data_IF_834629782073
#
_entry.id   IF_834629782073
#
_cell.length_a   1.000
_cell.length_b   1.000
_cell.length_c   1.000
_cell.angle_alpha   90.00
_cell.angle_beta   90.00
_cell.angle_gamma   90.00
#
_symmetry.space_group_name_H-M   'P 1'
#
loop_
_entity.id
_entity.type
_entity.pdbx_description
1 polymer ?
#
# COMPACT_ATOMS: atom_id res chain seq x y z
N UNK A 1 4.55 -16.96 -10.30
CA UNK A 1 6.63 -15.91 -10.65
C UNK A 1 6.15 -15.91 -12.40
N UNK A 2 5.83 -16.98 -13.54
CA UNK A 2 5.68 -16.65 -14.82
C UNK A 2 5.31 -14.85 -15.17
N UNK A 3 3.87 -15.24 -14.61
CA UNK A 3 3.17 -13.73 -14.66
C UNK A 3 3.69 -12.22 -14.41
N UNK A 4 4.71 -12.30 -13.18
CA UNK A 4 5.19 -11.05 -12.84
C UNK A 4 6.69 -11.10 -13.50
N UNK A 5 7.10 -11.84 -13.55
CA UNK A 5 8.26 -11.59 -14.65
C UNK A 5 8.31 -11.08 -16.24
N UNK A 6 7.29 -11.86 -16.66
CA UNK A 6 6.71 -11.16 -18.17
C UNK A 6 6.18 -9.59 -17.89
N UNK A 7 5.34 -9.63 -16.89
CA UNK A 7 5.08 -7.90 -16.29
C UNK A 7 6.29 -6.80 -16.37
N UNK A 8 7.26 -7.02 -15.45
CA UNK A 8 8.52 -6.43 -15.39
C UNK A 8 8.85 -6.32 -16.96
N UNK A 9 9.37 -7.11 -17.40
CA UNK A 9 9.94 -7.31 -18.75
C UNK A 9 9.20 -6.40 -19.84
N UNK A 10 7.78 -5.85 -19.52
CA UNK A 10 7.56 -5.31 -20.76
C UNK A 10 7.08 -4.01 -20.21
N UNK A 11 7.13 -3.94 -18.54
CA UNK A 11 7.33 -2.39 -18.01
C UNK A 11 8.66 -1.88 -18.30
N UNK A 12 9.97 -2.82 -18.65
CA UNK A 12 10.71 -1.84 -18.66
C UNK A 12 10.95 -1.29 -20.35
N UNK A 13 10.42 -1.94 -21.33
CA UNK A 13 9.41 -1.04 -22.22
C UNK A 13 8.67 0.17 -22.85
N UNK A 14 8.02 0.23 -21.44
CA UNK A 14 6.91 1.48 -21.41
C UNK A 14 8.03 2.60 -20.63
N UNK A 15 8.47 3.71 -21.78
CA UNK A 15 8.92 5.04 -21.32
C UNK A 15 8.08 5.84 -21.16
N UNK A 16 6.48 5.85 -21.58
CA UNK A 16 5.81 6.90 -21.45
C UNK A 16 4.81 6.30 -19.94
N UNK A 17 5.83 7.54 -19.04
CA UNK A 17 5.15 7.79 -17.28
C UNK A 17 3.81 7.84 -17.52
N UNK A 18 2.78 8.62 -18.20
CA UNK A 18 1.34 8.77 -18.36
C UNK A 18 0.49 7.46 -18.82
N UNK A 19 1.06 6.59 -19.76
CA UNK A 19 0.78 5.20 -19.95
C UNK A 19 1.14 4.15 -18.49
N UNK A 20 2.24 4.40 -18.18
CA UNK A 20 2.43 3.34 -17.11
C UNK A 20 1.55 3.67 -15.92
N UNK A 21 1.15 4.59 -15.88
CA UNK A 21 0.81 5.65 -14.53
C UNK A 21 -1.11 4.71 -14.46
N UNK A 22 -1.55 5.03 -15.45
CA UNK A 22 -2.53 4.32 -16.18
C UNK A 22 -2.76 2.83 -15.73
N UNK A 23 -1.82 2.29 -16.33
CA UNK A 23 -1.60 0.43 -16.56
C UNK A 23 -1.57 0.34 -14.54
N UNK A 24 -1.10 1.28 -14.34
CA UNK A 24 -1.16 0.89 -12.26
C UNK A 24 -2.10 0.69 -11.63
N UNK A 25 -3.00 1.67 -12.45
CA UNK A 25 -3.98 1.87 -11.70
C UNK A 25 -4.99 0.77 -11.97
N UNK A 26 -4.87 0.43 -13.57
CA UNK A 26 -5.73 -0.49 -14.06
C UNK A 26 -5.78 -2.09 -13.77
N UNK A 27 -4.33 -2.10 -13.31
CA UNK A 27 -4.01 -3.47 -12.63
C UNK A 27 -5.03 -3.43 -11.32
N UNK A 28 -5.19 -2.76 -10.42
CA UNK A 28 -5.90 -3.20 -8.94
C UNK A 28 -6.88 -2.32 -9.48
N UNK A 29 -7.66 -2.24 -10.78
CA UNK A 29 -9.55 -2.01 -10.86
C UNK A 29 -10.33 -3.16 -11.69
N UNK A 30 -9.41 -3.56 -12.64
CA UNK A 30 -9.97 -4.36 -12.92
C UNK A 30 -10.39 -6.03 -12.35
N UNK A 31 -11.47 -6.58 -13.04
CA UNK A 31 -11.67 -7.72 -12.51
C UNK A 31 -11.00 -9.23 -12.66
N UNK A 32 -10.14 -8.79 -13.76
CA UNK A 32 -8.91 -10.12 -14.11
C UNK A 32 -7.50 -9.12 -13.60
N UNK A 33 -7.70 -8.31 -13.07
CA UNK A 33 -6.16 -7.37 -12.75
C UNK A 33 -5.69 -8.43 -11.97
N UNK A 34 -4.82 -7.59 -11.07
CA UNK A 34 -4.15 -7.92 -9.54
C UNK A 34 -4.89 -7.70 -8.25
N UNK A 35 -5.03 -9.09 -7.55
CA UNK A 35 -5.41 -8.44 -6.25
C UNK A 35 -4.42 -7.82 -5.60
N UNK A 36 -4.87 -6.23 -4.89
CA UNK A 36 -3.86 -5.60 -3.96
C UNK A 36 -2.83 -6.03 -3.46
N UNK A 37 -2.80 -7.17 -3.04
CA UNK A 37 -1.47 -8.34 -2.47
C UNK A 37 -0.92 -8.68 -3.37
N UNK A 38 -1.14 -9.10 -4.55
CA UNK A 38 -1.00 -9.13 -6.20
C UNK A 38 0.13 -8.16 -6.46
N UNK A 39 -0.49 -6.83 -6.53
CA UNK A 39 0.43 -5.50 -6.63
C UNK A 39 1.22 -4.99 -5.99
N UNK A 40 1.02 -5.12 -4.69
CA UNK A 40 2.57 -5.06 -3.26
C UNK A 40 2.98 -5.74 -3.60
N UNK A 41 3.15 -7.17 -3.90
CA UNK A 41 4.42 -8.41 -3.94
C UNK A 41 4.85 -7.71 -5.62
N UNK A 42 4.08 -7.16 -6.50
CA UNK A 42 4.86 -6.66 -7.96
C UNK A 42 5.20 -5.48 -7.48
N UNK A 43 5.16 -4.70 -7.02
CA UNK A 43 6.23 -3.49 -6.63
C UNK A 43 7.36 -3.72 -5.92
N UNK A 44 6.93 -5.11 -4.80
CA UNK A 44 8.37 -5.13 -3.83
C UNK A 44 9.21 -6.22 -4.68
N UNK A 45 9.15 -7.05 -6.06
CA UNK A 45 9.63 -7.62 -6.57
C UNK A 45 10.51 -6.80 -7.89
N UNK A 46 9.69 -5.47 -8.25
CA UNK A 46 10.07 -4.86 -9.05
C UNK A 46 11.37 -3.66 -8.55
N UNK A 47 11.37 -3.22 -7.27
CA UNK A 47 12.35 -2.94 -6.30
C UNK A 47 13.51 -3.52 -5.82
N UNK A 48 13.22 -4.64 -6.59
CA UNK A 48 14.40 -5.45 -5.92
C UNK A 48 15.13 -5.68 -7.34
N UNK A 49 14.47 -5.38 -8.20
CA UNK A 49 14.91 -5.34 -9.78
C UNK A 49 16.19 -4.09 -9.99
N UNK A 50 17.33 -4.91 -10.63
CA UNK A 50 18.56 -4.18 -10.33
C UNK A 50 18.15 -3.07 -11.34
N UNK A 51 17.38 -2.52 -12.09
CA UNK A 51 16.96 -1.73 -13.10
C UNK A 51 16.57 0.01 -12.39
N UNK A 52 17.60 0.62 -12.13
CA UNK A 52 17.21 1.69 -11.25
C UNK A 52 16.33 3.11 -12.15
N UNK A 53 16.74 2.52 -13.82
CA UNK A 53 15.49 3.70 -14.77
C UNK A 53 14.19 3.14 -14.82
N UNK A 54 13.79 1.80 -14.25
CA UNK A 54 12.47 1.25 -13.87
C UNK A 54 12.00 1.94 -12.87
N UNK A 55 12.39 1.84 -11.81
CA UNK A 55 12.15 2.43 -10.45
C UNK A 55 12.08 3.74 -10.33
N UNK A 56 12.87 4.83 -11.05
CA UNK A 56 12.10 5.94 -11.53
C UNK A 56 11.13 6.37 -12.05
N UNK A 57 11.09 5.73 -13.56
CA UNK A 57 9.60 6.08 -13.74
C UNK A 57 8.48 5.08 -13.30
N UNK A 58 8.63 4.24 -12.64
CA UNK A 58 7.72 3.38 -11.48
C UNK A 58 7.06 4.60 -10.47
N UNK A 59 8.00 4.94 -10.17
CA UNK A 59 7.63 6.40 -8.89
C UNK A 59 7.32 7.54 -9.39
N UNK A 60 7.66 8.03 -10.77
CA UNK A 60 7.25 8.83 -11.53
C UNK A 60 5.80 8.45 -11.50
N UNK A 61 5.58 7.53 -12.37
CA UNK A 61 4.14 7.26 -12.49
C UNK A 61 3.20 6.87 -11.41
N UNK A 62 3.28 7.01 -10.18
CA UNK A 62 2.96 6.76 -8.65
C UNK A 62 2.42 8.01 -8.50
N UNK A 63 3.87 8.75 -9.12
CA UNK A 63 3.64 10.63 -8.59
C UNK A 63 2.08 10.75 -9.77
N UNK A 64 2.22 11.16 -10.67
CA UNK A 64 1.49 11.43 -11.55
C UNK A 64 -0.25 10.60 -10.90
N UNK A 65 0.02 9.19 -11.28
CA UNK A 65 -0.98 8.71 -10.65
C UNK A 65 -2.01 9.42 -9.43
N UNK A 66 -0.72 9.66 -8.41
CA UNK A 66 -1.85 10.53 -7.11
C UNK A 66 -1.90 11.88 -7.31
N UNK A 67 -1.32 12.49 -8.56
CA UNK A 67 -1.74 14.03 -9.01
C UNK A 67 -3.31 13.86 -9.36
N UNK A 68 -3.04 13.01 -10.29
CA UNK A 68 -4.90 13.04 -11.09
C UNK A 68 -5.81 12.31 -10.39
N UNK A 69 -5.86 11.96 -9.00
CA UNK A 69 -6.22 11.43 -8.09
C UNK A 69 -6.78 9.74 -8.47
N UNK A 70 -5.90 9.33 -9.77
CA UNK A 70 -6.07 7.82 -10.34
C UNK A 70 -5.38 6.78 -9.46
N UNK A 71 -4.71 7.04 -7.68
CA UNK A 71 -3.87 6.70 -7.05
C UNK A 71 -4.31 4.44 -6.93
N UNK A 72 -2.92 3.76 -7.46
CA UNK A 72 -3.62 2.42 -6.35
C UNK A 72 -4.18 2.38 -5.00
N UNK A 73 -5.69 1.87 -5.23
CA UNK A 73 -5.42 1.50 -3.74
C UNK A 73 -6.65 0.26 -3.29
N UNK A 74 -6.02 -0.27 -2.40
CA UNK A 74 -6.63 -1.37 -2.04
C UNK A 74 -7.87 -1.14 -0.71
N UNK A 75 -8.70 -2.38 -0.76
CA UNK A 75 -9.83 -2.54 0.06
C UNK A 75 -9.42 -3.43 1.53
N UNK A 76 -9.65 -3.09 2.50
CA UNK A 76 -9.51 -3.41 3.97
C UNK A 76 -10.68 -3.39 4.88
N UNK A 77 -11.52 -4.18 5.77
CA UNK A 77 -12.85 -4.32 6.42
C UNK A 77 -11.96 -2.95 7.15
N UNK A 78 -13.14 -1.89 7.40
CA UNK A 78 -13.00 -0.89 8.70
C UNK A 78 -12.60 -1.54 9.48
N UNK A 79 -11.65 -0.52 10.30
CA UNK A 79 -11.30 -0.34 12.20
C UNK A 79 -12.92 -0.70 12.93
N UNK A 80 -12.64 -1.38 13.75
CA UNK A 80 -14.26 -2.29 14.87
C UNK A 80 -14.77 -2.97 14.07
N UNK A 81 -15.06 -3.19 12.28
CA UNK A 81 -15.55 -4.23 11.81
C UNK A 81 -15.29 -5.74 11.99
N UNK A 82 -13.66 -6.08 12.35
CA UNK A 82 -12.82 -6.66 12.52
C UNK A 82 -13.52 -7.98 13.63
N UNK A 83 -14.26 -7.58 14.50
CA UNK A 83 -15.23 -8.31 15.59
C UNK A 83 -16.29 -9.11 15.11
N UNK A 84 -17.45 -8.09 13.99
CA UNK A 84 -17.71 -9.26 13.02
C UNK A 84 -17.75 -10.22 12.10
N UNK A 85 -16.24 -10.22 11.87
CA UNK A 85 -16.02 -11.35 11.40
C UNK A 85 -15.68 -13.10 11.90
N UNK A 86 -15.62 -12.60 13.21
CA UNK A 86 -15.20 -13.70 14.71
C UNK A 86 -16.98 -14.21 14.93
N UNK A 87 -17.59 -12.93 14.58
CA UNK A 87 -19.14 -13.46 15.31
C UNK A 87 -20.24 -13.83 13.98
N UNK A 88 -19.19 -13.71 12.74
CA UNK A 88 -20.06 -13.59 11.32
C UNK A 88 -19.11 -15.35 10.93
N UNK A 89 -18.51 -15.86 11.54
CA UNK A 89 -17.97 -17.42 10.95
C UNK A 89 -17.92 -18.64 11.20
N UNK A 90 -19.17 -18.61 12.16
CA UNK A 90 -20.03 -19.93 12.72
C UNK A 90 -21.02 -20.43 11.41
N UNK A 91 -21.46 -21.27 11.22
CA UNK A 91 -22.43 -21.91 10.31
C UNK A 91 -23.62 -21.60 10.45
N UNK A 92 -23.72 -21.08 9.25
CA UNK A 92 -25.09 -20.13 9.08
C UNK A 92 -25.41 -18.89 8.74
N UNK A 93 -23.80 -18.40 8.47
CA UNK A 93 -24.10 -17.28 7.90
C UNK A 93 -24.02 -17.06 6.44
N UNK A 94 -24.83 -16.31 5.73
CA UNK A 94 -24.94 -16.00 4.53
C UNK A 94 -23.81 -15.21 3.50
N UNK A 95 -23.36 -15.25 3.03
CA UNK A 95 -22.26 -14.55 1.91
C UNK A 95 -22.68 -12.92 1.45
N UNK A 96 -24.46 -12.54 1.58
CA UNK A 96 -24.65 -11.61 2.24
C UNK A 96 -24.51 -10.65 3.11
N UNK A 97 -24.37 -11.18 4.50
CA UNK A 97 -24.05 -11.09 5.57
C UNK A 97 -22.16 -10.21 5.92
N UNK A 98 -21.76 -11.25 5.29
CA UNK A 98 -20.26 -10.97 4.55
C UNK A 98 -20.07 -9.32 4.14
N UNK A 99 -20.74 -9.46 3.03
CA UNK A 99 -20.90 -8.00 1.89
C UNK A 99 -21.26 -6.80 2.67
N UNK A 100 -21.60 -6.78 4.03
CA UNK A 100 -22.35 -5.86 4.41
C UNK A 100 -21.27 -5.44 5.73
N UNK A 101 -20.30 -5.73 5.71
CA UNK A 101 -19.21 -5.23 6.51
C UNK A 101 -18.54 -4.50 5.78
N UNK A 102 -18.35 -2.76 6.53
CA UNK A 102 -17.89 -1.92 5.54
C UNK A 102 -16.33 -1.80 5.11
N UNK A 103 -15.89 -1.34 4.13
CA UNK A 103 -14.66 -1.86 3.95
C UNK A 103 -14.06 -0.31 3.55
N UNK A 104 -12.92 -0.19 3.77
CA UNK A 104 -12.18 1.33 3.48
C UNK A 104 -10.82 1.12 2.23
N UNK A 105 -10.55 2.25 1.90
CA UNK A 105 -9.87 2.21 0.26
C UNK A 105 -8.28 2.54 1.27
N UNK A 106 -7.71 2.05 0.89
CA UNK A 106 -6.17 2.46 1.69
C UNK A 106 -5.04 2.31 0.03
N UNK A 107 -4.37 3.61 0.31
CA UNK A 107 -3.33 3.67 -0.63
C UNK A 107 -1.62 2.72 -0.17
N UNK A 108 -0.55 2.73 -0.86
CA UNK A 108 0.23 1.51 -0.72
C UNK A 108 0.50 1.38 0.62
N UNK A 109 1.18 2.36 1.21
CA UNK A 109 1.51 2.39 2.62
C UNK A 109 0.58 2.22 3.71
N UNK A 110 -0.15 3.07 3.48
CA UNK A 110 -1.46 2.98 4.50
C UNK A 110 -2.26 1.26 4.43
N UNK A 111 -2.51 0.37 3.45
CA UNK A 111 -2.90 -0.33 3.33
C UNK A 111 -2.13 -1.77 4.17
N UNK A 112 -0.77 -1.18 3.67
CA UNK A 112 0.39 -2.57 4.36
C UNK A 112 0.64 -2.11 5.96
N UNK A 113 0.40 -0.88 6.40
CA UNK A 113 0.17 -0.61 7.61
C UNK A 113 -1.09 -0.91 8.45
N UNK A 114 -1.96 -1.12 7.82
CA UNK A 114 -3.48 -1.71 8.38
C UNK A 114 -3.30 -2.93 8.32
N UNK A 115 -2.96 -3.61 7.54
CA UNK A 115 -3.25 -5.28 7.24
C UNK A 115 -1.89 -5.71 8.47
N UNK A 116 -0.40 -4.84 8.25
CA UNK A 116 0.22 -5.39 9.89
C UNK A 116 -0.69 -5.42 11.26
N UNK A 117 -0.82 -3.59 11.39
CA UNK A 117 -1.47 -3.29 12.64
C UNK A 117 -2.79 -3.68 13.25
N UNK A 118 -3.71 -4.02 12.48
CA UNK A 118 -5.70 -4.19 12.22
C UNK A 118 -6.07 -4.75 11.99
N UNK A 119 -6.68 -6.11 12.91
CA UNK A 119 -7.98 -7.31 12.64
C UNK A 119 -9.00 -6.55 11.41
N UNK A 120 -8.82 -7.54 10.58
CA UNK A 120 -9.24 -7.05 8.96
C UNK A 120 -9.29 -8.65 8.42
N UNK A 121 -10.48 -8.45 7.48
CA UNK A 121 -10.74 -9.77 6.59
C UNK A 121 -9.65 -10.79 6.38
N UNK A 122 -8.46 -10.23 6.47
CA UNK A 122 -6.97 -10.69 5.99
C UNK A 122 -6.62 -11.33 7.44
N UNK A 123 -5.53 -12.50 7.19
CA UNK A 123 -4.65 -13.37 8.28
C UNK A 123 -3.64 -12.13 8.17
N UNK A 124 -3.27 -11.77 9.65
CA UNK A 124 -1.96 -11.07 9.90
C UNK A 124 -0.62 -11.23 9.14
N UNK A 125 -0.13 -9.85 8.86
CA UNK A 125 1.26 -9.66 8.21
C UNK A 125 2.27 -10.04 9.17
N UNK A 126 2.89 -10.67 9.35
CA UNK A 126 4.12 -10.77 10.27
C UNK A 126 4.79 -9.92 10.44
N UNK A 127 5.28 -9.50 11.39
CA UNK A 127 6.44 -8.36 11.99
C UNK A 127 7.51 -8.39 10.84
N UNK A 128 8.32 -9.86 10.16
CA UNK A 128 9.64 -10.00 9.38
C UNK A 128 9.06 -8.92 8.00
N UNK A 129 7.99 -9.76 7.75
CA UNK A 129 7.57 -9.62 6.09
C UNK A 129 6.67 -8.37 5.82
N UNK A 130 6.17 -7.39 6.87
CA UNK A 130 6.03 -6.19 7.22
C UNK A 130 7.25 -4.79 6.95
N UNK A 131 8.14 -5.35 7.93
CA UNK A 131 9.53 -4.73 8.12
C UNK A 131 10.12 -4.57 6.36
N UNK A 132 10.21 -5.86 5.92
CA UNK A 132 10.87 -6.32 4.66
C UNK A 132 10.14 -5.58 3.24
N UNK A 133 8.68 -5.69 3.21
CA UNK A 133 7.72 -4.92 2.74
C UNK A 133 7.70 -3.18 2.35
N UNK A 134 8.04 -2.86 3.82
CA UNK A 134 8.10 -1.19 4.31
C UNK A 134 9.26 -0.93 3.26
N UNK A 135 10.53 -1.47 3.50
CA UNK A 135 11.83 -1.33 3.59
C UNK A 135 11.80 -0.81 1.65
N UNK A 136 11.40 -1.97 1.18
CA UNK A 136 11.22 -2.51 -0.36
C UNK A 136 10.71 -0.93 -1.12
N UNK A 137 9.89 -0.88 -0.58
CA UNK A 137 8.32 0.62 -0.72
C UNK A 137 8.66 2.00 -0.56
N UNK A 138 9.38 1.76 0.59
CA UNK A 138 10.16 3.45 0.81
C UNK A 138 11.13 3.60 -0.44
N UNK A 139 11.90 2.61 -0.48
CA UNK A 139 13.19 2.78 -1.82
C UNK A 139 12.79 2.79 -3.10
N UNK A 140 11.49 2.20 -3.37
CA UNK A 140 10.53 2.18 -4.92
C UNK A 140 10.41 4.03 -4.83
N UNK A 141 9.48 4.51 -3.68
CA UNK A 141 9.06 5.80 -3.68
C UNK A 141 10.35 6.97 -3.50
N UNK A 142 11.12 6.42 -2.83
CA UNK A 142 12.57 7.31 -2.82
C UNK A 142 13.23 7.74 -4.32
N UNK A 143 12.92 6.56 -5.26
CA UNK A 143 13.39 6.79 -6.55
C UNK A 143 12.70 8.33 -7.44
N UNK A 144 11.52 8.68 -6.73
CA UNK A 144 10.83 10.29 -6.75
C UNK A 144 11.01 11.05 -5.89
N UNK A 145 11.84 11.66 -5.87
CA UNK A 145 11.88 13.13 -4.63
C UNK A 145 10.66 13.82 -4.99
N UNK A 146 9.59 13.83 -5.45
CA UNK A 146 8.05 14.52 -5.78
C UNK A 146 6.91 13.88 -4.70
N UNK A 147 7.36 12.15 -5.57
CA UNK A 147 6.76 11.23 -5.06
C UNK A 147 6.56 11.60 -3.58
N UNK A 148 8.26 10.73 -2.85
CA UNK A 148 8.10 10.77 -1.41
C UNK A 148 7.49 12.61 -0.51
N UNK A 149 7.98 13.67 -1.34
CA UNK A 149 6.96 14.72 -0.34
C UNK A 149 5.95 14.73 -0.55
N UNK A 150 5.17 14.11 -1.99
CA UNK A 150 3.30 14.19 -1.77
C UNK A 150 3.08 13.11 -0.96
N UNK A 151 3.66 12.19 -0.94
CA UNK A 151 2.84 10.93 0.08
C UNK A 151 3.25 11.05 1.79
N UNK A 152 4.39 11.49 2.14
CA UNK A 152 4.74 12.30 3.26
C UNK A 152 3.49 13.40 3.93
N UNK A 153 3.21 14.44 2.71
CA UNK A 153 2.14 15.39 2.95
C UNK A 153 0.82 14.33 3.12
N UNK A 154 0.77 13.48 2.42
CA UNK A 154 -0.63 12.70 2.34
C UNK A 154 -1.07 12.32 3.03
N UNK A 155 0.35 11.13 4.01
CA UNK A 155 -0.17 10.66 5.06
C UNK A 155 -0.41 11.45 6.23
N UNK A 156 0.19 12.51 6.38
CA UNK A 156 0.02 13.63 7.17
C UNK A 156 -1.46 13.40 7.22
N UNK A 157 -1.75 14.45 6.27
CA UNK A 157 -3.42 14.56 6.22
C UNK A 157 -4.17 13.97 6.69
N UNK A 158 -4.10 12.81 5.82
CA UNK A 158 -4.44 11.34 6.26
C UNK A 158 -4.95 10.97 7.90
N UNK A 159 -3.65 10.70 8.72
CA UNK A 159 -3.92 10.62 10.19
C UNK A 159 -4.71 11.80 11.18
N UNK A 160 -4.39 13.45 10.51
CA UNK A 160 -5.04 14.46 11.09
C UNK A 160 -6.55 14.26 10.74
N UNK A 161 -6.96 14.30 9.63
CA UNK A 161 -8.56 14.42 8.68
C UNK A 161 -9.42 13.14 8.82
N UNK A 162 -8.58 11.99 9.35
CA UNK A 162 -8.76 10.60 9.00
C UNK A 162 -9.91 10.28 9.46
N UNK A 163 -10.95 9.81 8.84
CA UNK A 163 -12.43 9.45 9.40
C UNK A 163 -12.17 8.51 10.57
N UNK A 164 -13.42 8.80 11.61
CA UNK A 164 -13.58 8.00 12.53
C UNK A 164 -13.57 6.63 11.59
N UNK A 165 -13.17 4.89 12.11
CA UNK A 165 -12.95 4.18 11.50
C UNK A 165 -12.20 3.39 10.54
N UNK A 166 -11.61 4.68 10.28
CA UNK A 166 -10.40 4.22 9.23
C UNK A 166 -9.21 3.57 9.45
N UNK A 167 -8.63 3.90 10.81
CA UNK A 167 -7.46 3.57 11.22
C UNK A 167 -7.85 3.12 12.50
N UNK A 168 -7.13 2.11 13.55
CA UNK A 168 -6.99 1.88 14.74
C UNK A 168 -5.67 3.10 15.06
N UNK A 169 -5.71 3.39 16.65
CA UNK A 169 -5.13 4.58 17.12
C UNK A 169 -3.41 3.80 16.70
N UNK A 170 -2.98 2.59 17.03
CA UNK A 170 -1.60 2.03 16.43
C UNK A 170 -1.10 2.48 15.25
N UNK A 171 -2.49 2.17 14.18
CA UNK A 171 -1.90 2.73 12.99
C UNK A 171 -1.85 4.20 12.37
N UNK A 172 -2.71 4.51 13.10
CA UNK A 172 -2.11 6.35 13.31
C UNK A 172 -1.09 6.50 13.71
N UNK A 173 -0.52 6.02 14.82
CA UNK A 173 0.49 6.33 14.90
C UNK A 173 1.62 6.01 14.26
N UNK A 174 1.70 4.87 14.05
CA UNK A 174 2.94 4.75 13.01
C UNK A 174 2.42 5.10 11.61
N UNK A 175 1.66 5.44 10.72
CA UNK A 175 2.05 6.21 9.66
C UNK A 175 2.64 7.73 10.15
N UNK A 176 1.81 8.27 11.15
CA UNK A 176 2.84 9.78 11.41
C UNK A 176 3.87 9.33 11.70
N UNK A 177 4.20 8.74 12.78
CA UNK A 177 5.60 8.32 12.45
C UNK A 177 6.59 8.08 11.30
N UNK A 178 6.04 7.57 10.22
CA UNK A 178 6.46 7.19 9.14
C UNK A 178 6.88 8.48 8.27
N UNK A 179 5.48 9.17 8.43
CA UNK A 179 5.33 10.39 7.61
C UNK A 179 6.27 11.39 7.90
N UNK A 180 6.54 11.77 9.14
CA UNK A 180 7.84 12.60 9.86
C UNK A 180 9.11 12.07 9.52
N UNK A 181 9.46 10.54 9.91
CA UNK A 181 10.92 10.09 9.43
C UNK A 181 11.17 10.43 8.63
N UNK A 182 10.41 10.28 7.34
CA UNK A 182 10.53 10.20 5.80
C UNK A 182 10.70 11.50 5.81
N UNK A 183 9.49 12.82 5.88
CA UNK A 183 9.87 13.50 5.90
C UNK A 183 11.40 14.18 6.09
N UNK A 184 11.72 13.89 7.38
CA UNK A 184 13.19 14.26 7.96
C UNK A 184 14.63 13.21 6.86
N UNK A 185 14.38 12.86 6.09
CA UNK A 185 14.84 11.80 5.23
C UNK A 185 15.88 10.80 5.82
N UNK A 186 15.15 10.40 6.88
CA UNK A 186 16.38 9.12 7.50
C UNK A 186 16.12 8.24 6.64
N UNK A 187 16.70 6.81 7.05
CA UNK A 187 16.67 6.08 5.83
C UNK A 187 15.80 5.04 6.28
N UNK A 188 15.49 4.77 4.72
CA UNK A 188 14.48 3.54 4.82
C UNK A 188 14.57 2.33 6.30
N UNK A 189 15.44 1.66 6.39
CA UNK A 189 15.68 0.63 7.63
C UNK A 189 15.64 1.22 8.63
N UNK A 190 15.82 3.09 9.04
CA UNK A 190 15.76 3.48 10.46
C UNK A 190 14.50 4.31 10.42
N UNK A 191 13.91 4.33 9.24
CA UNK A 191 12.19 4.69 9.53
C UNK A 191 11.25 3.13 10.32
N UNK A 192 11.43 2.35 9.57
CA UNK A 192 11.12 0.43 9.64
C UNK A 192 11.10 0.92 11.04
N UNK A 193 12.66 0.89 11.51
CA UNK A 193 13.07 0.39 13.55
C UNK A 193 12.48 1.35 13.86
N UNK A 194 12.02 2.59 13.56
CA UNK A 194 11.37 3.21 14.52
C UNK A 194 9.95 3.17 14.79
N UNK A 195 8.77 2.58 13.77
CA UNK A 195 7.86 2.23 13.57
C UNK A 195 7.47 1.25 13.97
N UNK A 196 8.47 0.06 13.94
CA UNK A 196 8.30 -1.01 14.85
C UNK A 196 8.33 -1.07 15.67
N UNK A 197 8.49 -0.03 16.82
CA UNK A 197 8.50 0.25 18.48
C UNK A 197 7.70 0.58 18.95
N UNK A 198 6.39 1.20 18.17
CA UNK A 198 4.80 1.81 18.39
C UNK A 198 3.96 -0.03 18.62
#
# INVERSE_FOLDING_TARGET
MEKVGRLITLLERIEDIELLANLLSRLTHKKNGLSYIEFLGFLILVSEHQNRGLHVRLAESLNLAMHNSNFPTGALSAWGAGSAWNEFSGPGFSAHQLAMIPKRRYGILEFLTVWYGQKTQKAYLSGSLYQFALIRLLYLFDASPTLRERYCQHLLLVVETGFDGAYSKSSRARLRVLANSWQQRLAPDEIVQTIMKI
#
